data_IF_240255906476
#
_entry.id   IF_240255906476
#
_cell.length_a   1.000
_cell.length_b   1.000
_cell.length_c   1.000
_cell.angle_alpha   90.00
_cell.angle_beta   90.00
_cell.angle_gamma   90.00
#
_symmetry.space_group_name_H-M   'P 1'
#
loop_
_entity.id
_entity.type
_entity.pdbx_description
1 polymer ?
#
# COMPACT_ATOMS: atom_id res chain seq x y z
N UNK A 1 -2.11 -23.60 0.20
CA UNK A 1 -1.86 -22.25 1.25
C UNK A 1 -3.22 -21.54 0.89
N UNK A 2 -3.22 -21.28 2.19
CA UNK A 2 -4.59 -20.41 2.61
C UNK A 2 -4.46 -19.16 1.70
N UNK A 3 -5.67 -18.35 1.54
CA UNK A 3 -5.98 -17.23 1.32
C UNK A 3 -6.88 -16.32 2.24
N UNK A 4 -6.23 -14.95 2.49
CA UNK A 4 -7.03 -14.32 3.62
C UNK A 4 -7.45 -13.25 3.07
N UNK A 5 -8.79 -12.91 3.25
CA UNK A 5 -9.53 -11.65 2.52
C UNK A 5 -9.43 -10.62 4.19
N UNK A 6 -9.47 -9.29 4.24
CA UNK A 6 -9.64 -8.33 4.80
C UNK A 6 -10.61 -7.72 5.36
N UNK A 7 -11.28 -7.33 6.15
CA UNK A 7 -12.17 -6.58 7.05
C UNK A 7 -11.37 -5.51 7.80
N UNK A 8 -12.30 -4.54 7.62
CA UNK A 8 -11.59 -2.95 8.68
C UNK A 8 -12.73 -2.57 8.92
N UNK A 9 -12.45 -2.13 10.42
CA UNK A 9 -13.74 -1.21 10.85
C UNK A 9 -12.88 -0.02 12.06
N UNK A 10 -12.46 1.02 11.33
CA UNK A 10 -12.04 2.09 12.24
C UNK A 10 -10.49 1.49 11.88
N UNK A 11 -9.77 1.70 13.09
CA UNK A 11 -7.92 1.10 13.23
C UNK A 11 -7.47 -0.20 13.19
N UNK A 12 -8.91 -1.40 13.52
CA UNK A 12 -8.77 -2.76 13.84
C UNK A 12 -9.55 -2.92 12.12
N UNK A 13 -8.06 -4.17 11.91
CA UNK A 13 -8.24 -5.20 10.97
C UNK A 13 -8.30 -6.64 11.59
N UNK A 14 -9.28 -7.44 10.46
CA UNK A 14 -9.34 -8.60 10.71
C UNK A 14 -8.50 -9.25 9.37
N UNK A 15 -8.07 -10.59 9.24
CA UNK A 15 -7.78 -11.01 8.48
C UNK A 15 -8.68 -12.52 8.62
N UNK A 16 -9.32 -13.36 7.41
CA UNK A 16 -9.89 -14.10 7.46
C UNK A 16 -9.52 -15.10 6.71
N UNK A 17 -9.84 -16.19 6.80
CA UNK A 17 -9.55 -17.37 5.68
C UNK A 17 -10.71 -17.05 4.84
N UNK A 18 -10.26 -17.19 3.35
CA UNK A 18 -11.47 -16.77 2.77
C UNK A 18 -12.59 -18.20 2.02
N UNK A 19 -12.40 -19.07 2.65
CA UNK A 19 -13.34 -19.97 2.75
C UNK A 19 -14.26 -19.53 3.75
N UNK A 20 -14.10 -19.08 4.78
CA UNK A 20 -15.03 -18.83 6.20
C UNK A 20 -16.03 -17.77 5.58
N UNK A 21 -17.17 -18.37 4.70
CA UNK A 21 -17.96 -17.67 4.81
C UNK A 21 -18.94 -16.87 5.48
N UNK A 22 -18.96 -17.58 6.52
CA UNK A 22 -19.63 -17.55 7.80
C UNK A 22 -19.05 -16.01 8.61
N UNK A 23 -17.96 -16.89 8.76
CA UNK A 23 -17.29 -15.22 9.35
C UNK A 23 -17.50 -13.99 8.73
N UNK A 24 -17.32 -13.80 7.55
CA UNK A 24 -17.36 -12.81 6.64
C UNK A 24 -18.28 -12.47 6.66
N UNK A 25 -20.05 -13.40 6.58
CA UNK A 25 -21.23 -12.36 7.14
C UNK A 25 -21.13 -11.57 8.17
N UNK A 26 -20.33 -12.23 9.28
CA UNK A 26 -20.60 -11.76 10.78
C UNK A 26 -20.23 -10.44 10.57
N UNK A 27 -18.79 -10.43 10.08
CA UNK A 27 -18.13 -9.50 10.24
C UNK A 27 -18.82 -8.60 9.35
N UNK A 28 -19.36 -8.57 8.36
CA UNK A 28 -19.91 -7.50 7.71
C UNK A 28 -21.68 -6.87 8.61
N UNK A 29 -22.51 -7.63 8.97
CA UNK A 29 -23.17 -7.43 9.95
C UNK A 29 -22.75 -6.35 11.29
N UNK A 30 -21.23 -6.83 11.80
CA UNK A 30 -20.86 -5.97 13.14
C UNK A 30 -20.36 -4.51 12.55
N UNK A 31 -20.34 -4.47 10.55
CA UNK A 31 -20.20 -2.97 10.33
C UNK A 31 -19.02 -2.98 10.41
N UNK A 32 -18.08 -3.94 9.82
CA UNK A 32 -16.45 -4.07 9.08
C UNK A 32 -17.05 -3.98 8.14
N UNK A 33 -15.93 -3.31 6.71
CA UNK A 33 -16.17 -3.57 5.75
C UNK A 33 -14.91 -4.10 4.89
N UNK A 34 -15.06 -4.86 3.96
CA UNK A 34 -14.36 -5.87 3.13
C UNK A 34 -13.14 -4.81 2.52
N UNK A 35 -11.98 -5.51 2.75
CA UNK A 35 -10.73 -4.72 2.16
C UNK A 35 -10.64 -5.05 0.30
N UNK A 36 -9.89 -4.85 -0.16
CA UNK A 36 -9.83 -4.97 -1.73
C UNK A 36 -8.60 -6.16 -1.92
N UNK A 37 -7.88 -5.81 -0.68
CA UNK A 37 -6.68 -6.80 -0.80
C UNK A 37 -6.87 -8.50 -0.58
N UNK A 38 -6.71 -9.28 -0.90
CA UNK A 38 -6.35 -10.78 -1.01
C UNK A 38 -5.04 -11.45 -0.91
N UNK A 39 -4.91 -12.08 0.24
CA UNK A 39 -3.47 -12.49 0.51
C UNK A 39 -3.48 -14.38 0.71
N UNK A 40 -2.55 -14.30 0.18
CA UNK A 40 -2.12 -15.91 0.18
C UNK A 40 -0.39 -15.79 1.03
N UNK A 41 -1.03 -16.85 2.74
CA UNK A 41 -0.20 -16.78 3.49
C UNK A 41 -0.67 -17.98 4.91
N UNK A 42 0.67 -18.76 5.10
CA UNK A 42 0.42 -19.69 5.95
C UNK A 42 -0.53 -19.21 6.74
N UNK A 43 -0.89 -18.67 7.64
CA UNK A 43 -1.37 -18.20 8.94
C UNK A 43 -2.24 -16.49 8.86
N UNK A 44 -2.90 -15.94 9.32
CA UNK A 44 -3.74 -14.99 9.94
C UNK A 44 -2.65 -13.86 10.09
N UNK A 45 -1.80 -14.05 11.00
CA UNK A 45 -0.85 -13.16 11.30
C UNK A 45 0.44 -12.78 10.29
N UNK A 46 0.64 -13.50 9.33
CA UNK A 46 1.30 -13.01 8.50
C UNK A 46 0.90 -12.72 6.94
N UNK A 47 -0.24 -13.05 7.29
CA UNK A 47 -1.49 -12.27 5.99
C UNK A 47 -1.41 -10.68 6.55
N UNK A 48 -2.06 -10.40 8.16
CA UNK A 48 -1.86 -9.06 8.38
C UNK A 48 -0.60 -8.30 8.42
N UNK A 49 0.94 -9.12 8.49
CA UNK A 49 2.01 -8.51 8.77
C UNK A 49 2.52 -8.18 6.76
N UNK A 50 1.50 -8.76 6.21
CA UNK A 50 1.67 -8.14 5.00
C UNK A 50 1.24 -7.30 4.14
N UNK A 51 0.27 -7.13 4.42
CA UNK A 51 -1.17 -6.13 5.00
C UNK A 51 -0.57 -5.37 5.35
N UNK A 52 -0.20 -4.77 6.16
CA UNK A 52 0.91 -3.96 6.43
C UNK A 52 1.71 -3.01 6.04
N UNK A 53 2.69 -4.27 5.29
CA UNK A 53 3.99 -3.96 4.89
C UNK A 53 3.01 -2.98 3.23
N UNK A 54 2.39 -3.58 2.97
CA UNK A 54 1.88 -3.15 1.96
C UNK A 54 1.21 -1.74 1.83
N UNK A 55 0.50 -1.51 2.85
CA UNK A 55 0.18 -0.22 2.90
C UNK A 55 1.17 0.78 3.15
N UNK A 56 2.08 0.65 3.58
CA UNK A 56 3.00 1.39 4.15
C UNK A 56 3.99 2.01 3.04
N UNK A 57 4.15 0.98 1.89
CA UNK A 57 4.56 1.05 0.63
C UNK A 57 3.48 1.81 -0.40
N UNK A 58 2.30 2.01 -0.05
CA UNK A 58 1.47 2.69 -0.88
C UNK A 58 1.71 4.40 -0.18
N UNK A 59 1.71 4.17 1.05
CA UNK A 59 1.39 5.80 1.90
C UNK A 59 3.09 6.46 1.24
N UNK A 60 4.29 5.62 1.06
CA UNK A 60 5.01 6.13 1.10
C UNK A 60 5.55 6.70 -0.87
N UNK A 61 4.66 5.51 -1.30
CA UNK A 61 4.74 5.93 -2.86
C UNK A 61 4.14 7.19 -3.27
N UNK A 62 3.29 7.81 -3.17
CA UNK A 62 3.12 9.61 -3.39
C UNK A 62 4.35 10.60 -3.22
N UNK A 63 4.94 10.16 -1.81
CA UNK A 63 5.97 11.12 -1.93
C UNK A 63 7.33 10.46 -2.99
N UNK A 64 7.23 9.09 -3.00
CA UNK A 64 8.54 8.80 -3.80
C UNK A 64 8.20 9.62 -5.28
N UNK A 65 6.99 9.22 -5.51
CA UNK A 65 6.69 9.96 -7.20
C UNK A 65 6.59 11.70 -7.30
N UNK A 66 6.64 12.21 -6.04
CA UNK A 66 6.32 13.66 -5.67
C UNK A 66 7.93 14.45 -5.55
N UNK A 67 8.67 13.49 -5.14
CA UNK A 67 10.44 13.69 -4.84
C UNK A 67 11.07 13.45 -6.13
N UNK A 68 10.86 12.62 -7.10
CA UNK A 68 11.37 12.65 -8.26
C UNK A 68 11.24 13.51 -9.30
N UNK A 69 9.96 14.25 -9.03
CA UNK A 69 9.31 15.49 -10.12
C UNK A 69 10.48 16.52 -9.48
N UNK A 70 10.34 17.12 -8.57
CA UNK A 70 10.95 18.09 -7.52
C UNK A 70 12.90 18.14 -7.98
N UNK A 71 13.10 16.82 -7.65
CA UNK A 71 14.52 16.42 -8.58
C UNK A 71 14.58 17.11 -9.56
N UNK A 72 13.71 16.35 -10.42
CA UNK A 72 14.00 17.16 -11.89
C UNK A 72 13.41 18.53 -12.29
N UNK A 73 13.02 19.14 -12.07
CA UNK A 73 12.77 20.43 -12.18
C UNK A 73 13.96 21.64 -11.46
N UNK A 74 15.01 20.81 -10.71
CA UNK A 74 15.79 21.81 -9.52
C UNK A 74 17.07 21.27 -10.71
N UNK A 75 17.28 20.10 -11.00
CA UNK A 75 18.60 19.89 -11.52
C UNK A 75 18.45 19.87 -12.82
N UNK A 76 17.55 20.02 -14.10
CA UNK A 76 17.45 20.33 -15.60
C UNK A 76 18.03 21.70 -15.65
N UNK A 77 17.48 22.75 -14.37
CA UNK A 77 17.89 24.43 -14.84
C UNK A 77 19.33 24.36 -14.92
N UNK A 78 19.80 24.38 -13.82
CA UNK A 78 21.74 23.82 -13.26
C UNK A 78 22.03 23.40 -14.18
N UNK A 79 21.45 22.33 -15.09
CA UNK A 79 22.69 21.82 -16.13
C UNK A 79 22.68 22.31 -17.26
N UNK A 80 21.08 22.85 -17.75
CA UNK A 80 21.50 23.73 -18.65
C UNK A 80 21.90 25.16 -18.64
N UNK A 81 22.34 25.58 -17.49
CA UNK A 81 23.24 26.88 -17.09
C UNK A 81 24.12 26.69 -17.05
N UNK A 82 25.32 25.66 -16.62
CA UNK A 82 26.16 25.03 -16.82
C UNK A 82 26.68 24.51 -18.24
N UNK A 83 25.65 23.87 -18.65
CA UNK A 83 26.30 23.30 -19.94
C UNK A 83 26.06 24.67 -21.57
N UNK A 84 25.42 26.04 -21.17
CA UNK A 84 25.30 27.34 -21.63
C UNK A 84 26.35 27.69 -21.26
N UNK A 85 26.82 28.12 -19.83
CA UNK A 85 28.75 28.15 -19.68
C UNK A 85 29.48 27.83 -20.45
N UNK A 86 29.85 26.07 -20.66
CA UNK A 86 30.70 25.29 -21.11
C UNK A 86 30.68 25.43 -22.57
N UNK A 87 29.81 25.93 -23.17
CA UNK A 87 29.50 25.90 -24.49
C UNK A 87 29.59 27.27 -25.15
N UNK A 88 29.75 28.27 -24.40
CA UNK A 88 30.15 29.51 -25.05
C UNK A 88 31.68 29.44 -24.62
#
# INVERSE_FOLDING_TARGET
MPEYIFFQKGTKIIALDKSDVQGASLLCEQGYKKQFEEIIAPDSQRALARLADIKKEEEIAPLAWATGAVFTVLIVPVLGLIGYLFLK
#
